data_IF_804181755965
#
_entry.id   IF_804181755965
#
_cell.length_a   1.000
_cell.length_b   1.000
_cell.length_c   1.000
_cell.angle_alpha   90.00
_cell.angle_beta   90.00
_cell.angle_gamma   90.00
#
_symmetry.space_group_name_H-M   'P 1'
#
loop_
_entity.id
_entity.type
_entity.pdbx_description
1 polymer ?
#
# COMPACT_ATOMS: atom_id res chain seq x y z
N UNK A 1 -29.46 0.94 -26.34
CA UNK A 1 -28.81 0.03 -25.86
C UNK A 1 -27.16 -0.10 -25.20
N UNK A 2 -26.62 1.23 -25.05
CA UNK A 2 -24.74 0.34 -25.20
C UNK A 2 -24.96 -0.61 -24.03
N UNK A 3 -24.58 -1.77 -24.10
CA UNK A 3 -24.48 -2.62 -23.27
C UNK A 3 -23.45 -2.59 -21.97
N UNK A 4 -23.81 -2.67 -20.53
CA UNK A 4 -23.01 -2.33 -19.90
C UNK A 4 -21.19 -3.27 -20.06
N UNK A 5 -20.62 -2.55 -19.50
CA UNK A 5 -19.34 -2.67 -20.07
C UNK A 5 -18.94 -4.11 -19.05
N UNK A 6 -18.50 -4.99 -19.69
CA UNK A 6 -18.27 -5.96 -18.64
C UNK A 6 -17.22 -6.23 -18.26
N UNK A 7 -16.95 -6.65 -16.70
CA UNK A 7 -15.73 -7.10 -15.71
C UNK A 7 -14.23 -7.57 -16.58
N UNK A 8 -13.99 -7.66 -16.74
CA UNK A 8 -12.68 -8.45 -17.64
C UNK A 8 -12.01 -9.00 -16.56
N UNK A 9 -10.78 -10.42 -16.95
CA UNK A 9 -10.42 -10.83 -15.80
C UNK A 9 -9.55 -10.31 -14.89
N UNK A 10 -8.96 -9.28 -15.75
CA UNK A 10 -7.99 -8.43 -14.91
C UNK A 10 -8.36 -7.23 -14.11
N UNK A 11 -10.34 -7.06 -14.79
CA UNK A 11 -10.53 -5.90 -13.29
C UNK A 11 -10.77 -6.84 -12.04
N UNK A 12 -11.37 -8.01 -12.44
CA UNK A 12 -11.47 -8.90 -10.99
C UNK A 12 -9.90 -8.96 -10.33
N UNK A 13 -9.30 -9.48 -11.08
CA UNK A 13 -7.63 -9.66 -10.58
C UNK A 13 -7.24 -8.25 -9.71
N UNK A 14 -7.90 -7.37 -10.04
CA UNK A 14 -6.84 -6.11 -9.50
C UNK A 14 -7.67 -5.31 -8.42
N UNK A 15 -9.31 -5.50 -8.94
CA UNK A 15 -10.10 -5.23 -7.46
C UNK A 15 -10.27 -6.18 -6.65
N UNK A 16 -9.26 -7.48 -6.42
CA UNK A 16 -9.41 -8.12 -5.24
C UNK A 16 -8.02 -7.84 -4.93
N UNK A 17 -6.88 -7.50 -5.27
CA UNK A 17 -5.77 -6.97 -4.89
C UNK A 17 -6.10 -5.41 -4.31
N UNK A 18 -6.81 -4.83 -4.66
CA UNK A 18 -7.43 -3.36 -3.91
C UNK A 18 -7.88 -3.53 -2.68
N UNK A 19 -9.36 -4.61 -2.52
CA UNK A 19 -9.89 -4.77 -1.80
C UNK A 19 -9.84 -5.65 -0.64
N UNK A 20 -8.32 -6.57 -1.15
CA UNK A 20 -7.38 -7.38 -0.15
C UNK A 20 -6.57 -6.42 1.23
N UNK A 21 -5.65 -5.10 0.42
CA UNK A 21 -5.25 -4.24 0.98
C UNK A 21 -6.12 -3.18 1.50
N UNK A 22 -7.16 -3.03 1.18
CA UNK A 22 -8.42 -1.54 1.64
C UNK A 22 -8.95 -2.45 2.99
N UNK A 23 -9.00 -3.87 3.32
CA UNK A 23 -9.62 -4.37 4.16
C UNK A 23 -8.37 -4.59 5.32
N UNK A 24 -7.25 -3.84 5.61
CA UNK A 24 -6.23 -3.82 6.17
C UNK A 24 -6.60 -2.21 7.59
N UNK A 25 -7.56 -1.61 6.48
CA UNK A 25 -8.00 -0.15 7.54
C UNK A 25 -9.32 0.12 7.72
N UNK A 26 -9.63 0.47 9.61
CA UNK A 26 -10.69 1.24 9.98
C UNK A 26 -11.26 2.37 9.18
N UNK A 27 -10.10 2.94 9.25
CA UNK A 27 -10.28 4.64 9.48
C UNK A 27 -10.51 5.15 7.50
N UNK A 28 -11.00 5.98 7.12
CA UNK A 28 -11.62 6.23 5.80
C UNK A 28 -10.27 6.38 4.75
N UNK A 29 -10.13 5.32 3.98
CA UNK A 29 -8.96 4.94 3.63
C UNK A 29 -9.38 4.74 1.92
N UNK A 30 -8.36 5.32 0.83
CA UNK A 30 -8.47 5.29 -0.38
C UNK A 30 -7.57 4.15 -0.86
N UNK A 31 -7.45 2.92 -1.68
CA UNK A 31 -6.15 2.26 -2.68
C UNK A 31 -6.18 2.36 -4.10
N UNK A 32 -5.59 2.42 -4.46
CA UNK A 32 -4.96 2.91 -6.11
C UNK A 32 -4.37 1.54 -6.67
N UNK A 33 -4.67 0.74 -7.77
CA UNK A 33 -4.31 -0.36 -8.34
C UNK A 33 -4.03 -0.49 -9.37
N UNK A 34 -2.54 -0.52 -9.72
CA UNK A 34 -2.69 -1.50 -11.15
C UNK A 34 -1.47 -2.83 -11.45
N UNK A 35 -2.08 -3.52 -12.03
CA UNK A 35 -1.28 -4.64 -12.11
C UNK A 35 -1.03 -5.56 -10.68
N UNK A 36 -2.13 -5.61 -9.81
CA UNK A 36 -2.33 -6.34 -8.66
C UNK A 36 -1.13 -5.78 -7.66
N UNK A 37 -0.58 -4.42 -7.76
CA UNK A 37 0.16 -3.74 -6.89
C UNK A 37 -0.63 -2.45 -6.30
N UNK A 38 -0.39 -1.41 -5.56
CA UNK A 38 -0.67 -0.56 -5.02
C UNK A 38 -0.07 0.68 -5.96
N UNK A 39 -0.23 1.67 -6.34
CA UNK A 39 0.64 2.27 -6.71
C UNK A 39 0.14 3.80 -6.12
N UNK A 40 -0.70 3.83 -5.28
CA UNK A 40 -1.60 4.96 -4.59
C UNK A 40 -2.55 4.81 -3.33
N UNK A 41 -2.04 4.88 -1.79
CA UNK A 41 -2.49 4.61 -0.60
C UNK A 41 -2.68 5.85 0.11
N UNK A 42 -4.14 6.43 0.89
CA UNK A 42 -3.78 7.21 1.27
C UNK A 42 -5.40 6.62 2.47
N UNK A 43 -5.04 7.34 3.63
CA UNK A 43 -6.47 7.38 5.06
C UNK A 43 -6.11 9.05 5.22
N UNK A 44 -7.71 9.37 5.31
CA UNK A 44 -7.69 10.64 5.60
C UNK A 44 -9.81 10.60 6.24
N UNK A 45 -9.38 11.27 7.02
CA UNK A 45 -11.13 11.58 7.78
C UNK A 45 -12.14 12.26 6.67
N UNK A 46 -11.88 12.62 5.54
CA UNK A 46 -12.45 13.50 4.53
C UNK A 46 -12.23 11.92 3.20
N UNK A 47 -13.08 11.35 2.67
CA UNK A 47 -12.81 10.29 1.55
C UNK A 47 -12.13 11.03 0.76
N UNK A 48 -12.99 11.82 0.00
CA UNK A 48 -12.75 12.85 -1.29
C UNK A 48 -11.08 13.36 -1.13
N UNK A 49 -10.34 14.02 0.47
CA UNK A 49 -9.33 14.16 0.17
C UNK A 49 -8.13 13.02 0.15
N UNK A 50 -8.63 11.94 1.27
CA UNK A 50 -8.12 10.38 0.97
C UNK A 50 -7.87 10.07 -0.65
N UNK A 51 -8.83 10.41 -1.51
CA UNK A 51 -8.48 10.42 -2.98
C UNK A 51 -7.35 10.93 -3.88
N UNK A 52 -7.97 12.25 -3.35
CA UNK A 52 -6.66 13.09 -3.92
C UNK A 52 -5.47 12.85 -3.13
N UNK A 53 -5.09 12.47 -1.95
CA UNK A 53 -3.66 12.35 -1.76
C UNK A 53 -3.34 10.47 -2.35
N UNK A 54 -4.15 9.58 -2.66
CA UNK A 54 -3.77 8.83 -3.14
C UNK A 54 -3.27 8.63 -4.71
N UNK A 55 -4.14 9.72 -5.14
CA UNK A 55 -3.96 10.07 -7.06
C UNK A 55 -2.75 10.69 -6.84
N UNK A 56 -2.28 11.72 -6.09
CA UNK A 56 -1.13 12.28 -5.81
C UNK A 56 -0.13 11.68 -5.69
N UNK A 57 0.16 10.32 -4.98
CA UNK A 57 0.81 9.38 -4.88
C UNK A 57 1.89 8.93 -6.20
N UNK A 58 1.23 8.21 -7.21
CA UNK A 58 1.44 8.42 -8.68
C UNK A 58 0.66 8.31 -9.65
N UNK A 59 0.30 10.09 -10.07
CA UNK A 59 -1.18 10.28 -10.81
C UNK A 59 -0.50 10.05 -12.54
N UNK A 60 0.52 8.84 -12.92
CA UNK A 60 1.08 8.78 -13.88
C UNK A 60 0.23 7.41 -14.00
N UNK A 61 0.45 6.12 -12.76
CA UNK A 61 0.45 5.17 -12.82
C UNK A 61 -1.20 4.39 -12.64
N UNK A 62 -1.45 5.72 -11.69
CA UNK A 62 -3.09 5.51 -11.68
C UNK A 62 -3.96 5.65 -13.08
N UNK A 63 -3.73 6.13 -13.87
CA UNK A 63 -4.50 5.90 -14.97
C UNK A 63 -4.96 4.52 -16.06
N UNK A 64 -5.82 4.33 -16.09
CA UNK A 64 -6.53 3.15 -15.90
C UNK A 64 -6.48 2.00 -15.15
N UNK A 65 -6.06 2.66 -14.02
CA UNK A 65 -6.06 1.87 -12.62
C UNK A 65 -7.41 1.84 -12.27
N UNK A 66 -7.42 0.56 -10.95
CA UNK A 66 -8.94 0.28 -9.90
C UNK A 66 -8.77 1.56 -8.97
N UNK A 67 -9.44 2.17 -8.43
CA UNK A 67 -10.00 2.68 -6.97
C UNK A 67 -10.73 2.11 -6.27
N UNK A 68 -10.43 1.73 -5.08
CA UNK A 68 -11.03 0.99 -4.04
C UNK A 68 -11.01 2.10 -2.87
N UNK A 69 -12.31 2.12 -2.26
CA UNK A 69 -12.68 2.88 -1.08
C UNK A 69 -13.78 2.40 0.11
N UNK A 70 -13.59 2.50 1.66
CA UNK A 70 -14.36 1.71 2.38
C UNK A 70 -14.85 2.83 3.14
N UNK A 71 -15.03 3.97 2.04
CA UNK A 71 -16.55 5.08 2.70
C UNK A 71 -17.44 5.38 1.69
N UNK A 72 -18.73 5.80 1.79
CA UNK A 72 -19.79 6.42 0.28
C UNK A 72 -18.73 6.76 0.04
N UNK A 73 -18.62 7.06 -2.07
CA UNK A 73 -18.18 7.91 -2.17
C UNK A 73 -19.04 8.83 -2.44
N UNK A 74 -19.09 10.28 -2.05
CA UNK A 74 -19.34 11.78 -2.04
C UNK A 74 -19.12 12.30 -3.80
N UNK A 75 -20.28 13.10 -4.22
CA UNK A 75 -20.19 14.01 -4.78
C UNK A 75 -18.77 14.69 -5.29
N UNK A 76 -18.42 15.08 -4.13
CA UNK A 76 -16.56 15.61 -4.59
C UNK A 76 -16.02 14.73 -4.66
N UNK A 77 -16.02 13.17 -4.54
CA UNK A 77 -15.02 12.44 -4.61
C UNK A 77 -15.08 12.01 -6.10
N UNK A 78 -16.29 11.56 -6.69
CA UNK A 78 -17.27 11.06 -7.83
C UNK A 78 -16.59 12.61 -8.73
N UNK A 79 -16.36 13.60 -8.20
CA UNK A 79 -15.98 15.19 -9.12
C UNK A 79 -14.76 14.84 -9.89
N UNK A 80 -13.56 14.51 -8.59
CA UNK A 80 -12.20 14.10 -8.89
C UNK A 80 -11.97 13.01 -9.79
N UNK A 81 -12.65 11.45 -9.14
CA UNK A 81 -12.50 10.48 -10.12
C UNK A 81 -13.22 10.76 -11.91
N UNK A 82 -13.95 11.98 -11.89
CA UNK A 82 -13.97 11.70 -13.41
C UNK A 82 -13.15 12.75 -13.99
N UNK A 83 -12.22 13.08 -13.46
CA UNK A 83 -11.37 13.83 -14.11
C UNK A 83 -10.56 13.10 -15.17
N UNK A 84 -10.24 11.61 -14.89
CA UNK A 84 -9.05 10.92 -15.23
C UNK A 84 -9.77 9.60 -16.25
N UNK A 85 -9.27 9.26 -16.74
CA UNK A 85 -9.76 7.40 -17.25
C UNK A 85 -9.29 6.29 -15.92
N UNK A 86 -10.43 5.83 -15.44
CA UNK A 86 -10.24 4.53 -14.39
C UNK A 86 -11.03 3.17 -15.59
N UNK A 87 -10.69 2.53 -14.75
CA UNK A 87 -11.30 0.63 -14.93
C UNK A 87 -12.33 0.46 -14.31
N UNK A 88 -12.14 0.86 -12.81
CA UNK A 88 -12.78 0.22 -12.29
C UNK A 88 -12.72 0.97 -10.56
N UNK A 89 -14.40 1.46 -10.26
CA UNK A 89 -14.68 2.16 -9.18
C UNK A 89 -15.43 1.17 -8.02
N UNK A 90 -14.77 1.07 -6.70
CA UNK A 90 -15.03 -0.30 -5.76
C UNK A 90 -15.66 0.54 -4.68
N UNK A 91 -16.83 0.41 -3.77
CA UNK A 91 -17.20 1.10 -2.72
C UNK A 91 -18.15 0.65 -1.77
N UNK A 92 -18.83 0.88 -0.53
CA UNK A 92 -19.80 0.06 -0.16
C UNK A 92 -21.08 0.77 -0.02
N UNK A 93 -20.91 2.31 -0.86
CA UNK A 93 -21.95 2.96 -1.19
C UNK A 93 -21.38 4.14 -2.00
N UNK A 94 -22.79 4.90 -2.73
CA UNK A 94 -22.42 6.01 -3.40
C UNK A 94 -23.73 6.82 -2.66
N UNK A 95 -23.46 8.53 -2.86
CA UNK A 95 -24.67 9.54 -2.94
C UNK A 95 -25.06 9.58 -4.73
N UNK A 96 -26.20 10.24 -4.59
CA UNK A 96 -26.88 9.91 -6.03
C UNK A 96 -26.79 10.51 -6.96
N UNK A 97 -25.75 11.69 -6.22
CA UNK A 97 -24.79 12.77 -7.04
C UNK A 97 -24.05 12.40 -7.86
N UNK A 98 -22.57 11.26 -6.86
CA UNK A 98 -22.05 10.61 -7.27
C UNK A 98 -21.76 9.82 -8.42
N UNK A 99 -23.22 9.19 -8.07
CA UNK A 99 -23.17 8.34 -9.11
C UNK A 99 -23.90 8.65 -10.32
N UNK A 100 -24.97 10.14 -10.15
CA UNK A 100 -24.79 10.39 -11.46
C UNK A 100 -23.89 11.06 -12.68
N UNK A 101 -22.52 11.56 -11.66
CA UNK A 101 -21.57 11.99 -11.88
C UNK A 101 -20.37 11.02 -12.85
N UNK A 102 -20.41 9.85 -12.20
CA UNK A 102 -19.79 8.90 -12.71
C UNK A 102 -20.25 8.03 -13.71
N UNK A 103 -21.45 7.78 -13.75
CA UNK A 103 -22.25 7.35 -14.61
C UNK A 103 -22.55 8.01 -16.32
N UNK A 104 -21.92 8.87 -16.34
CA UNK A 104 -21.17 9.80 -17.45
C UNK A 104 -20.48 9.58 -18.44
N UNK A 105 -19.12 8.17 -17.80
CA UNK A 105 -18.26 7.92 -17.68
C UNK A 105 -18.68 6.40 -18.36
N UNK A 106 -18.90 6.60 -19.96
CA UNK A 106 -19.23 4.83 -20.32
C UNK A 106 -19.12 3.88 -20.20
N UNK A 107 -17.70 3.79 -19.66
CA UNK A 107 -16.35 2.68 -19.67
C UNK A 107 -16.08 2.13 -18.49
N UNK A 108 -16.30 3.27 -17.64
CA UNK A 108 -16.42 2.91 -16.00
C UNK A 108 -17.01 2.10 -15.28
N UNK A 109 -16.26 0.92 -14.61
CA UNK A 109 -17.68 0.18 -13.81
C UNK A 109 -17.57 0.52 -12.45
N UNK A 110 -18.63 0.70 -12.55
CA UNK A 110 -19.02 1.15 -10.77
C UNK A 110 -19.75 0.26 -10.12
N UNK A 111 -18.96 -0.56 -8.93
CA UNK A 111 -18.90 -1.37 -8.52
C UNK A 111 -19.79 -1.41 -6.64
N UNK A 112 -20.68 -1.75 -6.59
CA UNK A 112 -20.98 -1.18 -4.54
C UNK A 112 -21.11 -2.56 -3.92
N UNK A 113 -20.39 -2.56 -3.13
CA UNK A 113 -19.81 -3.74 -2.30
C UNK A 113 -19.60 -3.79 -1.15
N UNK A 114 -20.62 -3.73 0.05
CA UNK A 114 -21.27 -3.64 1.31
C UNK A 114 -20.09 -4.34 2.16
N UNK A 115 -19.76 -4.23 3.60
CA UNK A 115 -19.14 -4.52 4.47
C UNK A 115 -17.48 -4.66 3.91
N UNK A 116 -17.04 -3.78 3.53
CA UNK A 116 -15.48 -3.41 3.31
C UNK A 116 -14.94 -2.79 4.43
N UNK A 117 -14.48 -3.62 5.52
CA UNK A 117 -13.80 -3.21 7.01
C UNK A 117 -12.49 -4.55 6.95
N UNK A 118 -11.62 -4.37 7.97
CA UNK A 118 -10.99 -5.39 8.61
C UNK A 118 -11.26 -5.99 9.21
N UNK A 119 -12.69 -6.29 9.66
CA UNK A 119 -13.58 -7.48 9.76
C UNK A 119 -14.00 -8.48 8.53
N UNK A 120 -13.53 -7.97 7.47
CA UNK A 120 -13.68 -8.83 6.44
C UNK A 120 -12.86 -9.84 6.55
N UNK A 121 -11.40 -9.49 6.90
CA UNK A 121 -10.22 -10.47 6.57
C UNK A 121 -10.26 -11.52 7.95
N UNK A 122 -10.77 -12.62 7.31
CA UNK A 122 -11.87 -14.28 7.73
C UNK A 122 -9.78 -15.08 7.47
N UNK A 123 -9.79 -15.97 8.31
CA UNK A 123 -8.49 -17.44 8.05
C UNK A 123 -9.16 -17.59 6.91
N UNK A 124 -8.50 -18.09 5.91
CA UNK A 124 -8.67 -18.70 4.85
C UNK A 124 -7.57 -19.07 3.87
N UNK A 125 -8.02 -20.34 2.47
CA UNK A 125 -6.70 -20.51 2.22
C UNK A 125 -6.33 -20.26 0.95
N UNK A 126 -5.00 -19.92 0.70
CA UNK A 126 -5.09 -19.26 -0.59
C UNK A 126 -4.33 -20.04 -1.45
N UNK A 127 -4.70 -20.38 -2.94
CA UNK A 127 -4.29 -21.37 -4.19
C UNK A 127 -3.60 -20.67 -5.29
N UNK A 128 -2.30 -21.18 -5.49
CA UNK A 128 -1.80 -20.90 -6.40
C UNK A 128 -1.01 -22.00 -7.45
N UNK A 129 -1.93 -21.72 -8.79
CA UNK A 129 -1.68 -22.62 -10.07
C UNK A 129 -0.12 -22.80 -10.25
N UNK A 130 0.06 -23.96 -10.34
CA UNK A 130 1.74 -24.63 -10.59
C UNK A 130 1.13 -25.48 -11.84
N UNK A 131 2.10 -25.33 -13.02
CA UNK A 131 2.43 -26.23 -14.27
C UNK A 131 2.26 -27.95 -13.26
N UNK A 132 0.75 -28.34 -13.95
CA UNK A 132 1.04 -29.89 -13.26
C UNK A 132 -0.18 -29.67 -11.87
N UNK A 133 0.00 -28.72 -10.79
CA UNK A 133 -0.80 -28.72 -10.06
C UNK A 133 -1.46 -27.81 -9.41
N UNK A 134 -1.23 -27.65 -7.96
CA UNK A 134 -1.93 -26.12 -7.12
C UNK A 134 -0.85 -26.65 -5.83
N UNK A 135 -0.61 -25.32 -5.22
CA UNK A 135 0.14 -24.67 -4.02
C UNK A 135 -1.05 -24.29 -3.28
N UNK A 136 -0.90 -24.57 -2.08
CA UNK A 136 -1.81 -24.57 -1.09
C UNK A 136 -1.50 -24.15 0.08
N UNK A 137 -1.96 -22.78 1.13
CA UNK A 137 -1.47 -22.39 2.27
C UNK A 137 -2.42 -21.41 2.76
N UNK A 138 -2.45 -21.06 4.22
CA UNK A 138 -2.77 -20.23 5.09
C UNK A 138 -3.04 -18.75 3.98
N UNK A 139 -4.15 -17.83 4.48
CA UNK A 139 -3.97 -16.96 4.06
C UNK A 139 -3.28 -16.03 4.97
N UNK A 140 -2.21 -15.06 4.43
CA UNK A 140 -1.45 -14.25 5.70
C UNK A 140 -2.49 -13.25 6.13
N UNK A 141 -2.59 -13.42 7.01
CA UNK A 141 -3.36 -12.68 8.71
C UNK A 141 -2.53 -11.94 9.24
N UNK A 142 -1.55 -12.09 8.85
CA UNK A 142 -0.29 -11.41 9.82
C UNK A 142 -0.67 -9.82 9.84
N UNK A 143 -0.25 -9.17 11.15
CA UNK A 143 -0.33 -7.64 11.47
C UNK A 143 0.69 -6.91 12.72
N UNK A 144 0.80 -6.12 13.20
CA UNK A 144 1.78 -5.87 14.47
C UNK A 144 1.01 -6.05 15.33
N UNK A 145 -0.65 -6.07 15.68
CA UNK A 145 -1.10 -6.75 16.96
C UNK A 145 -0.13 -8.07 17.03
N UNK A 146 0.18 -9.27 16.20
CA UNK A 146 0.51 -10.28 16.51
C UNK A 146 2.13 -10.77 16.49
N UNK A 147 2.78 -9.56 16.75
CA UNK A 147 4.25 -9.57 16.80
C UNK A 147 4.16 -8.34 18.35
N UNK A 148 5.64 -8.81 18.84
CA UNK A 148 6.31 -7.43 19.21
C UNK A 148 7.12 -6.75 18.70
N UNK A 149 6.80 -5.52 18.55
CA UNK A 149 7.82 -5.04 17.18
C UNK A 149 8.84 -4.01 18.54
N UNK A 150 10.12 -4.38 18.01
CA UNK A 150 10.81 -4.05 18.96
C UNK A 150 11.35 -2.39 18.05
N UNK A 151 12.12 -1.58 18.99
CA UNK A 151 13.00 -0.76 18.16
C UNK A 151 14.44 -1.32 18.49
N UNK A 152 15.25 -0.92 17.41
CA UNK A 152 16.58 -1.54 17.52
C UNK A 152 17.89 -0.60 17.83
N UNK A 153 17.02 0.49 17.27
CA UNK A 153 18.46 1.38 17.13
C UNK A 153 17.78 2.93 17.95
N UNK A 154 18.74 3.77 18.34
CA UNK A 154 19.08 4.79 19.78
C UNK A 154 18.51 5.88 18.85
N UNK A 155 17.51 6.16 17.89
CA UNK A 155 16.92 7.40 17.28
C UNK A 155 15.34 7.70 18.54
N UNK A 156 14.66 8.77 18.57
CA UNK A 156 13.92 8.92 18.80
C UNK A 156 12.53 8.37 17.76
N UNK A 157 11.36 7.53 18.16
CA UNK A 157 10.64 7.24 17.34
C UNK A 157 9.18 7.85 18.14
N UNK A 158 8.59 9.17 17.42
CA UNK A 158 7.86 9.80 18.01
C UNK A 158 5.98 9.20 17.80
N UNK A 159 5.06 9.40 18.04
CA UNK A 159 3.59 8.75 17.64
C UNK A 159 3.30 9.08 16.04
N UNK A 160 3.49 10.33 15.29
CA UNK A 160 3.65 10.20 13.80
C UNK A 160 4.14 9.21 13.32
N UNK A 161 5.83 9.47 13.68
CA UNK A 161 6.58 8.39 12.72
C UNK A 161 5.46 6.76 13.12
N UNK A 162 5.22 6.29 14.28
CA UNK A 162 4.91 5.28 14.82
C UNK A 162 3.96 4.70 13.63
N UNK A 163 2.67 6.02 13.64
CA UNK A 163 1.54 6.21 12.76
C UNK A 163 1.36 5.31 11.23
N UNK A 164 2.99 6.49 10.69
CA UNK A 164 3.75 5.60 9.14
C UNK A 164 4.08 4.73 8.91
N UNK A 165 4.71 4.42 10.18
CA UNK A 165 5.69 2.48 10.10
C UNK A 165 4.35 2.06 9.80
N UNK A 166 2.91 2.05 10.67
CA UNK A 166 2.03 0.72 11.31
C UNK A 166 1.54 0.81 9.38
N UNK A 167 1.22 2.29 8.73
CA UNK A 167 0.59 2.44 7.69
C UNK A 167 1.13 1.81 6.52
N UNK A 168 2.60 2.02 6.36
CA UNK A 168 3.42 1.56 5.71
C UNK A 168 3.13 -0.12 5.83
N UNK A 169 3.13 -0.39 6.85
CA UNK A 169 3.75 -2.07 7.13
C UNK A 169 2.25 -2.86 6.51
N UNK A 170 1.32 -2.48 6.85
CA UNK A 170 0.03 -2.58 6.11
C UNK A 170 0.16 -3.06 4.75
N UNK A 171 0.80 -1.79 4.15
CA UNK A 171 0.84 -1.22 2.75
C UNK A 171 2.07 -2.82 2.07
N UNK A 172 3.04 -2.40 2.62
CA UNK A 172 4.18 -3.36 2.32
C UNK A 172 3.97 -4.60 2.36
N UNK A 173 2.96 -5.28 3.16
CA UNK A 173 2.38 -6.67 2.42
C UNK A 173 1.66 -7.01 1.70
N UNK A 174 1.02 -6.02 0.70
CA UNK A 174 0.37 -6.15 -0.44
C UNK A 174 1.13 -6.34 -1.58
N UNK A 175 2.46 -5.75 -1.63
CA UNK A 175 3.12 -5.23 -2.69
C UNK A 175 4.01 -6.26 -2.77
N UNK A 176 4.06 -6.84 -4.22
CA UNK A 176 5.04 -8.18 -4.87
C UNK A 176 6.27 -7.70 -4.28
N UNK A 177 6.98 -8.80 -3.98
CA UNK A 177 8.66 -9.07 -3.25
C UNK A 177 9.96 -8.88 -4.46
N UNK A 178 10.65 -8.63 -4.05
CA UNK A 178 10.82 -7.36 -2.82
C UNK A 178 9.82 -6.14 -3.14
N UNK A 179 9.79 -5.70 -1.74
CA UNK A 179 8.57 -4.89 -1.76
C UNK A 179 9.45 -3.75 -0.67
N UNK A 180 9.49 -2.43 -1.20
CA UNK A 180 9.48 -1.81 -0.20
C UNK A 180 8.46 -0.55 -0.39
N UNK A 181 8.08 0.41 0.52
CA UNK A 181 7.09 1.81 0.27
C UNK A 181 7.25 2.45 1.77
N UNK A 182 7.30 3.68 0.63
CA UNK A 182 7.70 4.70 1.50
C UNK A 182 6.63 6.12 1.76
N UNK A 183 6.10 6.23 3.01
CA UNK A 183 4.82 6.92 3.45
C UNK A 183 5.39 7.89 4.13
N UNK A 184 4.22 9.02 4.55
CA UNK A 184 4.37 9.99 5.19
C UNK A 184 3.10 10.48 5.14
N UNK A 185 2.36 11.09 6.78
CA UNK A 185 0.97 11.58 6.61
C UNK A 185 -0.30 10.67 6.22
N UNK A 186 0.35 9.32 6.53
CA UNK A 186 -0.51 8.39 6.11
C UNK A 186 -1.27 8.02 4.36
N UNK A 187 0.35 8.56 3.43
CA UNK A 187 -0.29 8.98 2.56
C UNK A 187 1.16 8.17 2.05
N UNK A 188 0.83 7.18 0.46
CA UNK A 188 2.25 6.27 -0.43
C UNK A 188 2.72 7.55 -0.52
N UNK A 189 4.43 7.66 -0.88
CA UNK A 189 5.11 8.77 -1.58
C UNK A 189 5.46 7.85 -2.52
N UNK A 190 6.18 6.64 -2.28
CA UNK A 190 6.60 5.84 -3.72
C UNK A 190 6.59 4.39 -2.88
N UNK A 191 6.23 3.43 -3.96
CA UNK A 191 6.42 1.96 -4.27
C UNK A 191 7.19 1.52 -4.65
N UNK A 192 8.52 0.44 -4.70
CA UNK A 192 8.65 -0.18 -5.27
C UNK A 192 8.68 -1.34 -5.37
N UNK A 193 8.11 -1.78 -6.30
CA UNK A 193 7.46 -3.38 -6.43
C UNK A 193 8.63 -4.40 -7.23
N UNK A 194 8.28 -5.61 -6.57
CA UNK A 194 8.78 -6.91 -7.47
C UNK A 194 10.18 -6.88 -7.91
N UNK A 195 11.12 -6.22 -7.23
CA UNK A 195 12.47 -6.36 -7.44
C UNK A 195 13.29 -7.43 -7.55
N UNK A 196 14.06 -8.15 -8.11
CA UNK A 196 14.91 -9.38 -8.04
C UNK A 196 15.69 -8.76 -6.67
N UNK A 197 16.41 -7.68 -6.49
CA UNK A 197 17.57 -7.30 -5.62
C UNK A 197 16.58 -5.99 -4.34
N UNK A 198 16.65 -6.08 -3.50
CA UNK A 198 16.08 -5.32 -2.35
C UNK A 198 16.31 -3.80 -2.81
N UNK A 199 17.50 -3.23 -2.93
CA UNK A 199 18.53 -1.96 -2.88
C UNK A 199 17.59 -1.51 -4.39
N UNK A 200 17.47 -2.45 -5.11
CA UNK A 200 16.80 -1.77 -6.50
C UNK A 200 14.97 -1.47 -6.17
N UNK A 201 14.58 -2.05 -5.48
CA UNK A 201 13.40 -1.31 -4.69
C UNK A 201 13.23 -0.38 -3.89
N UNK A 202 14.15 0.26 -3.02
CA UNK A 202 14.41 0.88 -2.39
C UNK A 202 14.97 1.91 -3.32
N UNK A 203 15.83 1.92 -3.72
CA UNK A 203 15.81 3.27 -5.08
C UNK A 203 14.41 3.66 -5.91
N UNK A 204 13.78 2.56 -6.22
CA UNK A 204 12.80 2.67 -7.25
C UNK A 204 11.87 3.93 -6.05
N UNK A 205 11.37 3.39 -5.07
CA UNK A 205 10.63 3.67 -4.22
C UNK A 205 10.77 5.51 -3.33
N UNK A 206 12.34 5.59 -3.46
CA UNK A 206 12.79 6.89 -2.50
C UNK A 206 12.34 7.78 -3.97
N UNK A 207 13.28 7.11 -5.40
CA UNK A 207 12.82 8.38 -6.53
C UNK A 207 11.73 8.66 -6.69
N UNK A 208 10.87 7.76 -6.58
CA UNK A 208 9.53 8.22 -6.76
C UNK A 208 8.88 8.78 -5.44
N UNK A 209 9.31 9.54 -4.14
CA UNK A 209 8.90 9.81 -3.56
C UNK A 209 9.36 11.15 -3.85
N UNK A 210 10.21 11.26 -4.38
CA UNK A 210 11.54 12.50 -4.61
C UNK A 210 11.98 13.37 -3.27
N UNK A 211 11.21 14.36 -3.61
CA UNK A 211 11.88 15.26 -2.42
C UNK A 211 10.95 15.07 -0.98
N UNK A 212 9.96 14.54 -1.14
CA UNK A 212 8.75 14.11 -0.32
C UNK A 212 8.83 13.07 0.72
N UNK A 213 10.25 12.53 0.13
CA UNK A 213 10.93 11.21 1.25
C UNK A 213 11.70 12.19 2.21
N UNK A 214 12.07 13.00 2.49
CA UNK A 214 12.54 13.92 3.40
C UNK A 214 11.35 13.76 4.48
N UNK A 215 11.70 13.62 5.46
CA UNK A 215 10.54 13.19 6.89
C UNK A 215 10.15 12.01 6.79
N UNK A 216 9.70 11.40 5.74
CA UNK A 216 8.99 9.97 5.47
C UNK A 216 9.65 8.83 6.72
N UNK A 217 8.78 7.66 6.53
CA UNK A 217 9.56 6.57 6.92
C UNK A 217 9.37 5.58 5.50
N UNK A 218 10.32 4.15 5.72
CA UNK A 218 9.89 3.37 4.76
C UNK A 218 10.06 1.89 5.37
N UNK A 219 8.83 1.51 5.11
CA UNK A 219 8.83 -0.03 5.44
C UNK A 219 9.16 -1.15 3.98
N UNK A 220 9.53 -2.61 4.85
CA UNK A 220 10.38 -3.87 3.79
C UNK A 220 9.29 -4.60 3.97
N UNK A 221 9.05 -5.67 3.33
CA UNK A 221 8.67 -6.74 3.63
C UNK A 221 9.23 -7.70 3.72
N UNK A 222 10.72 -7.60 4.06
CA UNK A 222 11.73 -8.28 4.63
C UNK A 222 12.97 -7.89 5.10
N UNK A 223 13.93 -8.83 5.49
CA UNK A 223 15.24 -8.04 6.07
C UNK A 223 16.05 -7.81 5.27
N UNK A 224 16.57 -6.72 5.49
CA UNK A 224 17.73 -5.98 4.67
C UNK A 224 19.41 -7.15 4.91
N UNK A 225 19.40 -7.73 3.47
CA UNK A 225 20.62 -8.12 3.81
C UNK A 225 22.12 -7.77 3.80
N UNK A 226 22.20 -6.69 3.61
CA UNK A 226 23.03 -5.57 3.68
C UNK A 226 22.81 -4.15 4.08
N UNK A 227 23.86 -3.27 4.14
CA UNK A 227 23.84 -1.83 4.68
C UNK A 227 23.12 -0.90 3.57
N UNK A 228 22.83 -1.16 2.03
CA UNK A 228 23.14 -0.21 1.41
C UNK A 228 21.66 0.20 1.04
N UNK A 229 20.22 -0.51 1.47
CA UNK A 229 19.14 0.00 1.77
C UNK A 229 19.37 0.97 3.10
N UNK A 230 19.83 1.12 3.50
CA UNK A 230 19.83 2.25 4.95
C UNK A 230 20.52 3.29 4.76
N UNK A 231 21.76 3.16 4.03
CA UNK A 231 22.53 3.93 3.25
C UNK A 231 21.84 5.37 2.18
N UNK A 232 21.00 4.56 1.43
CA UNK A 232 19.76 5.29 0.84
C UNK A 232 18.49 6.09 1.82
N UNK A 233 18.37 5.39 2.34
CA UNK A 233 17.38 5.88 3.48
C UNK A 233 17.98 7.06 4.24
N UNK A 234 19.25 6.84 4.55
CA UNK A 234 19.90 8.23 5.53
C UNK A 234 20.43 9.72 4.46
N UNK A 235 20.79 8.84 2.89
CA UNK A 235 20.77 9.91 1.77
C UNK A 235 19.34 11.02 1.59
N UNK A 236 18.69 10.34 1.42
CA UNK A 236 16.53 10.49 1.28
C UNK A 236 16.30 11.38 2.49
N UNK A 237 16.94 11.38 3.55
CA UNK A 237 16.19 12.13 4.92
C UNK A 237 15.18 11.35 5.10
N UNK A 238 15.16 10.19 5.24
CA UNK A 238 13.85 9.26 5.99
C UNK A 238 14.30 8.72 7.04
N UNK A 239 12.93 9.41 7.95
CA UNK A 239 13.10 9.43 9.57
C UNK A 239 12.69 8.13 10.16
N UNK A 240 12.16 7.18 9.73
CA UNK A 240 11.94 5.77 10.36
C UNK A 240 12.13 4.92 9.41
N UNK A 241 12.28 3.41 10.10
CA UNK A 241 12.25 2.48 9.06
C UNK A 241 11.96 0.99 9.74
N UNK A 242 10.94 0.48 9.34
CA UNK A 242 10.36 -0.64 9.98
C UNK A 242 10.44 -2.12 8.72
N UNK A 243 11.06 -3.12 9.45
CA UNK A 243 11.34 -4.42 8.62
C UNK A 243 11.44 -5.43 9.53
N UNK A 244 11.17 -6.91 9.46
CA UNK A 244 11.11 -7.65 10.09
C UNK A 244 12.37 -7.96 10.83
N UNK A 245 13.86 -7.97 10.28
CA UNK A 245 14.80 -7.94 11.27
C UNK A 245 15.03 -9.97 10.54
N UNK A 246 16.12 -10.16 11.39
CA UNK A 246 16.84 -11.79 11.20
C UNK A 246 17.71 -11.81 9.81
N UNK A 247 18.77 -10.83 9.85
CA UNK A 247 20.29 -11.15 9.29
C UNK A 247 21.27 -11.76 10.06
N UNK A 248 21.89 -11.99 9.53
CA UNK A 248 23.13 -12.12 10.28
C UNK A 248 24.00 -11.08 10.18
N UNK A 249 23.68 -10.17 8.99
CA UNK A 249 24.29 -8.66 9.20
C UNK A 249 23.20 -7.50 9.67
N UNK A 250 22.29 -7.82 10.62
CA UNK A 250 21.38 -6.72 10.89
C UNK A 250 22.45 -5.41 11.71
N UNK A 251 23.11 -5.84 12.02
CA UNK A 251 23.86 -4.61 12.63
C UNK A 251 24.66 -3.96 11.95
N UNK A 252 25.21 -4.08 10.67
CA UNK A 252 25.47 -3.24 9.83
C UNK A 252 24.37 -1.98 9.56
N UNK A 253 23.07 -2.56 9.40
CA UNK A 253 22.31 -1.40 8.84
C UNK A 253 21.62 -0.56 10.44
N UNK A 254 21.87 -1.11 11.48
CA UNK A 254 21.57 -0.50 12.83
C UNK A 254 22.73 0.19 13.40
N UNK A 255 23.83 0.15 13.11
CA UNK A 255 24.93 0.95 13.17
C UNK A 255 24.84 2.66 12.22
N UNK A 256 24.71 2.08 10.94
CA UNK A 256 24.36 3.53 10.01
C UNK A 256 23.38 3.90 10.53
N UNK A 257 22.45 3.58 10.94
CA UNK A 257 21.21 4.14 11.38
C UNK A 257 20.98 4.82 12.83
N UNK A 258 21.88 4.23 13.84
CA UNK A 258 22.07 4.89 14.86
C UNK A 258 23.13 6.25 14.59
N UNK A 259 24.13 6.24 13.80
CA UNK A 259 24.67 6.95 13.83
C UNK A 259 23.65 8.28 12.97
N UNK A 260 22.96 8.53 12.16
CA UNK A 260 22.17 9.03 11.52
C UNK A 260 20.71 9.68 12.62
N UNK A 261 20.63 8.95 13.61
CA UNK A 261 19.41 8.96 14.43
C UNK A 261 18.29 8.55 14.28
N UNK A 262 18.16 7.41 13.27
CA UNK A 262 16.96 7.08 12.67
C UNK A 262 16.70 6.25 13.16
N UNK A 263 15.45 5.89 13.81
CA UNK A 263 14.70 4.92 14.39
C UNK A 263 14.11 4.17 13.23
N UNK A 264 14.41 2.35 13.97
CA UNK A 264 14.17 1.14 13.44
C UNK A 264 13.96 -0.02 13.66
N UNK A 265 12.42 -0.11 13.69
CA UNK A 265 11.47 -1.42 14.19
C UNK A 265 11.78 -2.54 13.65
N UNK A 266 12.14 -3.52 14.18
CA UNK A 266 12.28 -4.79 13.90
C UNK A 266 10.43 -5.81 14.38
N UNK A 267 9.93 -6.51 13.56
CA UNK A 267 8.65 -7.03 13.69
C UNK A 267 8.71 -8.66 13.84
N UNK A 268 9.96 -9.42 13.43
CA UNK A 268 9.93 -10.41 13.44
C UNK A 268 9.40 -11.42 12.55
N UNK A 269 8.54 -10.47 11.33
CA UNK A 269 7.33 -11.16 10.89
C UNK A 269 7.67 -10.87 9.84
N UNK A 270 7.80 -11.70 8.55
CA UNK A 270 7.99 -11.43 7.28
C UNK A 270 6.54 -12.01 6.52
N UNK A 271 6.72 -10.73 5.05
CA UNK A 271 5.15 -10.84 4.13
C UNK A 271 5.54 -10.60 2.82
N UNK A 272 6.19 -11.95 2.66
CA UNK A 272 6.80 -12.37 1.07
C UNK A 272 5.22 -12.64 0.63
N UNK A 273 5.11 -12.10 -0.80
CA UNK A 273 3.96 -11.88 -1.90
C UNK A 273 4.99 -12.27 -3.23
N UNK A 274 4.41 -13.26 -3.86
CA UNK A 274 4.39 -13.25 -5.75
C UNK A 274 3.45 -13.77 -6.26
#
# INVERSE_FOLDING_TARGET
>A
CRLAVLLSYNNISDTNAALELLNEFFEPTVVAVKHTNPCGVASHDDIAQAYQLAYEADPVSIFGGIVACNRTVTKEMAEKLSKIFLEVVVAPDYQEEALAILKKKANLRILKLPGLSPDARKPAITMQKIVGGVLIQERDLGSLKNVEPKQVTAGTLDESLKEDLEFAWKIVKHVKSNAIVVAKNKQTLGVGAGQMNRIDAAIKAIEAAGKEAEGAVLASDAFFPFDDVVKEVVKAGIKGVIQPGGSIRDEDSIAVLNEAKTPMVFTGMRHFRH
#
